data_IF_343104108427
#
_entry.id   IF_343104108427
#
_cell.length_a   1.000
_cell.length_b   1.000
_cell.length_c   1.000
_cell.angle_alpha   90.00
_cell.angle_beta   90.00
_cell.angle_gamma   90.00
#
_symmetry.space_group_name_H-M   'P 1'
#
loop_
_entity.id
_entity.type
_entity.pdbx_description
1 polymer ?
#
# COMPACT_ATOMS: atom_id res chain seq x y z
N UNK A 1 41.88 -11.37 69.38
CA UNK A 1 41.02 -12.92 69.04
C UNK A 1 41.39 -12.99 67.45
N UNK A 2 41.72 -13.31 66.51
CA UNK A 2 42.83 -14.51 66.45
C UNK A 2 44.13 -14.00 65.65
N UNK A 3 45.11 -13.80 65.92
CA UNK A 3 46.34 -15.10 66.15
C UNK A 3 46.53 -15.05 64.53
N UNK A 4 48.04 -14.57 64.53
CA UNK A 4 48.97 -15.04 63.34
C UNK A 4 49.10 -16.17 63.09
N UNK A 5 49.55 -16.46 61.96
CA UNK A 5 50.98 -17.86 61.58
C UNK A 5 50.99 -17.82 60.28
N UNK A 6 52.40 -17.13 59.84
CA UNK A 6 53.72 -17.16 58.96
C UNK A 6 53.80 -18.86 58.87
N UNK A 7 54.32 -20.15 58.30
CA UNK A 7 55.23 -20.84 58.22
C UNK A 7 56.04 -21.12 56.76
N UNK A 8 56.93 -20.96 56.53
CA UNK A 8 58.05 -21.03 55.23
C UNK A 8 58.23 -22.55 55.60
N UNK A 9 58.19 -23.84 54.67
CA UNK A 9 59.38 -24.74 54.27
C UNK A 9 58.98 -25.76 53.23
N UNK A 10 60.05 -25.02 51.83
CA UNK A 10 61.19 -25.96 51.85
C UNK A 10 61.12 -27.62 51.25
N UNK A 11 61.02 -27.93 49.89
CA UNK A 11 61.26 -29.55 49.69
C UNK A 11 61.24 -29.59 48.00
N UNK A 12 62.09 -30.39 47.66
CA UNK A 12 62.85 -30.87 46.66
C UNK A 12 62.04 -31.65 45.40
N UNK A 13 62.17 -31.61 44.57
CA UNK A 13 62.69 -32.22 43.15
C UNK A 13 61.78 -33.63 42.98
N UNK A 14 60.79 -33.82 42.21
CA UNK A 14 60.63 -35.68 41.58
C UNK A 14 60.22 -35.69 40.09
N UNK A 15 60.68 -35.86 39.31
CA UNK A 15 60.09 -35.88 37.75
C UNK A 15 59.95 -37.49 38.33
N UNK A 16 58.67 -37.75 37.66
CA UNK A 16 57.55 -38.90 37.32
C UNK A 16 57.23 -38.59 36.33
N UNK A 17 57.15 -39.90 35.06
CA UNK A 17 57.22 -39.72 33.65
C UNK A 17 55.64 -40.70 34.08
N UNK A 18 54.14 -40.16 33.79
CA UNK A 18 52.99 -40.80 32.58
C UNK A 18 52.44 -40.64 31.98
N UNK A 19 52.81 -41.22 30.23
CA UNK A 19 51.68 -41.09 29.59
C UNK A 19 50.30 -40.97 29.79
N UNK A 20 49.42 -40.02 29.47
CA UNK A 20 47.92 -40.41 29.18
C UNK A 20 47.65 -39.33 28.34
N UNK A 21 47.05 -40.04 26.97
CA UNK A 21 47.09 -39.72 25.84
C UNK A 21 45.67 -38.49 25.90
N UNK A 22 45.62 -37.48 25.06
CA UNK A 22 44.80 -36.68 24.43
C UNK A 22 43.14 -37.16 24.32
N UNK A 23 42.71 -37.17 24.79
CA UNK A 23 41.15 -37.18 24.52
C UNK A 23 41.48 -36.05 23.59
N UNK A 24 40.74 -36.44 22.19
CA UNK A 24 40.16 -35.55 21.53
C UNK A 24 38.68 -35.01 22.31
N UNK A 25 38.47 -33.14 22.51
CA UNK A 25 37.53 -32.68 22.51
C UNK A 25 36.66 -32.66 21.59
N UNK A 26 35.32 -33.97 22.06
CA UNK A 26 33.76 -33.23 21.03
C UNK A 26 33.67 -31.76 20.90
N UNK A 27 33.70 -31.11 19.91
CA UNK A 27 32.63 -30.06 19.79
C UNK A 27 31.65 -30.56 19.32
N UNK A 28 30.44 -29.93 20.41
CA UNK A 28 29.12 -30.10 19.80
C UNK A 28 28.66 -29.40 19.17
N UNK A 29 28.24 -29.59 17.88
CA UNK A 29 27.77 -29.00 16.52
C UNK A 29 26.70 -28.01 17.29
N UNK A 30 26.76 -27.15 17.06
CA UNK A 30 25.30 -26.45 16.99
C UNK A 30 23.70 -26.92 16.18
N UNK A 31 22.99 -27.22 17.07
CA UNK A 31 21.73 -27.63 16.82
C UNK A 31 21.28 -26.61 15.63
N UNK A 32 20.94 -27.01 14.47
CA UNK A 32 20.58 -26.42 12.71
C UNK A 32 19.14 -26.22 13.27
N UNK A 33 19.03 -25.00 13.64
CA UNK A 33 17.49 -24.70 13.53
C UNK A 33 16.72 -24.99 12.19
N UNK A 34 16.02 -25.36 12.40
CA UNK A 34 15.52 -25.43 10.52
C UNK A 34 14.45 -24.14 10.42
N UNK A 35 14.76 -23.53 9.44
CA UNK A 35 14.17 -22.53 8.38
C UNK A 35 13.11 -23.62 7.63
N UNK A 36 12.07 -23.43 8.66
CA UNK A 36 10.77 -23.99 8.06
C UNK A 36 10.65 -23.09 6.52
N UNK A 37 11.22 -24.27 5.24
CA UNK A 37 11.23 -23.24 4.11
C UNK A 37 9.24 -23.29 3.26
N UNK A 38 8.95 -22.05 3.45
CA UNK A 38 7.53 -21.29 3.68
C UNK A 38 6.91 -21.70 2.19
N UNK A 39 6.14 -22.88 2.70
CA UNK A 39 5.36 -23.47 1.55
C UNK A 39 4.87 -22.20 0.25
N UNK A 40 5.00 -22.28 -1.05
CA UNK A 40 5.04 -21.57 -2.14
C UNK A 40 3.24 -21.30 -2.23
N UNK A 41 2.79 -20.27 -2.28
CA UNK A 41 1.34 -19.97 -1.76
C UNK A 41 0.73 -19.80 -3.42
N UNK A 42 0.31 -20.01 -3.94
CA UNK A 42 -0.60 -20.19 -5.35
C UNK A 42 -1.45 -18.72 -5.67
N UNK A 43 -0.47 -17.83 -6.62
CA UNK A 43 -0.91 -16.59 -6.53
C UNK A 43 -1.59 -16.66 -7.81
N UNK A 44 -2.49 -16.05 -7.89
CA UNK A 44 -3.64 -15.82 -9.29
C UNK A 44 -3.31 -15.52 -10.36
N UNK A 45 -2.91 -15.58 -11.74
CA UNK A 45 -3.19 -14.69 -12.57
C UNK A 45 -3.70 -13.41 -12.21
N UNK A 46 -3.16 -11.99 -12.52
CA UNK A 46 -4.18 -10.96 -13.22
C UNK A 46 -4.27 -11.28 -14.17
N UNK A 47 -5.84 -10.76 -14.17
CA UNK A 47 -6.50 -10.83 -15.93
C UNK A 47 -6.35 -9.24 -16.18
N UNK A 48 -5.38 -8.26 -16.99
CA UNK A 48 -4.95 -7.10 -17.50
C UNK A 48 -6.02 -6.82 -18.37
N UNK A 49 -6.60 -7.88 -19.40
CA UNK A 49 -8.01 -7.42 -20.36
C UNK A 49 -8.86 -6.85 -19.28
N UNK A 50 -9.92 -7.89 -18.03
CA UNK A 50 -10.50 -7.54 -17.38
C UNK A 50 -10.09 -5.99 -16.57
N UNK A 51 -9.32 -5.91 -16.15
CA UNK A 51 -8.56 -4.51 -15.61
C UNK A 51 -8.65 -3.33 -16.42
N UNK A 52 -8.12 -3.52 -17.94
CA UNK A 52 -8.29 -2.23 -18.57
C UNK A 52 -10.44 -2.07 -19.01
N UNK A 53 -10.53 -3.50 -19.54
CA UNK A 53 -12.27 -2.87 -19.50
C UNK A 53 -12.79 -1.80 -17.96
N UNK A 54 -12.46 -2.44 -17.14
CA UNK A 54 -12.83 -1.33 -16.01
C UNK A 54 -12.46 0.04 -15.66
N UNK A 55 -11.18 0.04 -16.71
CA UNK A 55 -11.13 1.72 -16.81
C UNK A 55 -11.98 2.59 -17.73
N UNK A 56 -11.84 1.56 -18.82
CA UNK A 56 -12.85 2.27 -19.55
C UNK A 56 -14.36 2.12 -19.76
N UNK A 57 -15.35 1.10 -18.47
CA UNK A 57 -16.30 1.64 -18.28
C UNK A 57 -16.31 2.80 -17.00
N UNK A 58 -15.35 3.07 -16.36
CA UNK A 58 -15.45 4.48 -15.54
C UNK A 58 -14.76 5.64 -16.48
N UNK A 59 -13.91 5.49 -17.69
CA UNK A 59 -14.12 6.67 -18.32
C UNK A 59 -15.06 7.07 -19.24
N UNK A 60 -16.10 5.88 -19.42
CA UNK A 60 -17.72 5.63 -20.31
C UNK A 60 -18.79 7.21 -19.66
N UNK A 61 -18.40 6.64 -18.06
CA UNK A 61 -18.99 7.90 -17.67
C UNK A 61 -19.35 9.47 -18.33
N UNK A 62 -17.83 9.92 -18.27
CA UNK A 62 -17.36 10.81 -18.40
C UNK A 62 -16.32 11.36 -17.12
N UNK A 63 -16.25 12.68 -17.15
CA UNK A 63 -15.28 13.01 -16.06
C UNK A 63 -15.83 12.75 -14.79
N UNK A 64 -15.37 11.84 -14.02
CA UNK A 64 -15.81 11.91 -12.09
C UNK A 64 -15.39 13.09 -11.17
N UNK A 65 -16.16 14.13 -11.85
CA UNK A 65 -15.62 15.45 -10.94
C UNK A 65 -16.65 15.40 -9.97
N UNK A 66 -16.26 15.17 -8.90
CA UNK A 66 -17.65 15.86 -7.37
C UNK A 66 -18.87 16.10 -7.83
N UNK A 67 -19.89 16.45 -7.33
CA UNK A 67 -20.98 16.91 -7.63
C UNK A 67 -21.68 16.84 -9.27
N UNK A 68 -21.15 16.09 -9.68
CA UNK A 68 -21.94 15.72 -11.34
C UNK A 68 -22.64 14.17 -11.37
N UNK A 69 -23.16 14.21 -12.36
CA UNK A 69 -23.94 13.09 -12.96
C UNK A 69 -23.40 12.02 -13.14
N UNK A 70 -21.99 12.64 -13.59
CA UNK A 70 -21.32 11.03 -13.76
C UNK A 70 -20.23 10.37 -12.98
N UNK A 71 -19.97 11.18 -11.98
CA UNK A 71 -19.56 10.64 -10.25
C UNK A 71 -20.42 10.05 -10.06
N UNK A 72 -21.65 10.18 -9.21
CA UNK A 72 -22.64 9.43 -8.87
C UNK A 72 -23.05 8.34 -9.94
N UNK A 73 -22.93 8.28 -10.89
CA UNK A 73 -23.22 6.99 -11.77
C UNK A 73 -22.30 6.30 -11.61
N UNK A 74 -21.11 6.54 -11.64
CA UNK A 74 -19.83 5.85 -11.70
C UNK A 74 -19.56 5.10 -10.31
N UNK A 75 -20.27 5.83 -9.25
CA UNK A 75 -20.03 5.53 -7.48
C UNK A 75 -20.93 4.57 -7.56
N UNK A 76 -22.02 4.51 -7.91
CA UNK A 76 -23.13 3.76 -7.64
C UNK A 76 -23.12 2.06 -8.30
N UNK A 77 -22.11 2.76 -9.90
CA UNK A 77 -21.65 0.92 -10.33
C UNK A 77 -20.53 0.93 -9.57
N UNK A 78 -19.21 1.30 -9.29
CA UNK A 78 -18.27 0.97 -8.09
C UNK A 78 -18.98 -0.13 -6.99
N UNK A 79 -20.43 -0.01 -6.52
CA UNK A 79 -20.50 -0.21 -5.10
C UNK A 79 -21.06 -1.37 -5.65
N UNK A 80 -21.90 -1.30 -6.48
CA UNK A 80 -22.85 -2.69 -7.59
C UNK A 80 -21.68 -3.76 -7.66
N UNK A 81 -20.14 -3.39 -8.24
CA UNK A 81 -19.15 -4.37 -8.87
C UNK A 81 -18.22 -5.08 -7.71
N UNK A 82 -18.28 -4.58 -6.71
CA UNK A 82 -17.38 -5.13 -5.38
C UNK A 82 -18.55 -6.24 -4.53
N UNK A 83 -19.69 -5.24 -4.87
CA UNK A 83 -20.82 -6.63 -3.97
C UNK A 83 -21.21 -7.48 -5.09
N UNK A 84 -21.41 -7.28 -5.87
CA UNK A 84 -21.35 -8.49 -7.00
C UNK A 84 -19.95 -9.66 -6.80
N UNK A 85 -19.05 -9.52 -6.53
CA UNK A 85 -18.08 -10.18 -6.24
C UNK A 85 -18.20 -10.42 -4.48
N UNK A 86 -19.21 -10.42 -3.97
CA UNK A 86 -19.17 -11.25 -2.84
C UNK A 86 -18.54 -10.52 -1.56
N UNK A 87 -17.80 -8.57 -1.94
CA UNK A 87 -17.31 -8.49 -0.79
C UNK A 87 -18.37 -7.68 -0.30
N UNK A 88 -18.56 -7.20 1.41
CA UNK A 88 -19.13 -6.87 2.47
C UNK A 88 -18.59 -4.90 1.88
N UNK A 89 -19.57 -3.91 1.32
CA UNK A 89 -19.46 -2.51 1.18
C UNK A 89 -19.85 -1.57 2.03
N UNK A 90 -18.94 -0.83 2.45
CA UNK A 90 -19.23 0.77 3.06
C UNK A 90 -19.21 1.68 2.31
N UNK A 91 -20.25 2.48 2.22
CA UNK A 91 -20.31 4.02 1.83
C UNK A 91 -20.19 4.72 2.42
N UNK A 92 -19.20 5.59 2.84
CA UNK A 92 -19.09 6.51 3.65
C UNK A 92 -19.20 8.26 3.02
N UNK A 93 -20.14 8.54 2.78
CA UNK A 93 -20.23 10.20 2.54
C UNK A 93 -19.97 11.02 3.12
N UNK A 94 -19.48 11.90 2.82
CA UNK A 94 -18.78 12.96 3.21
C UNK A 94 -19.33 14.52 2.89
N UNK A 95 -18.91 15.82 3.81
CA UNK A 95 -18.39 17.26 2.74
C UNK A 95 -17.77 17.69 3.03
N UNK A 96 -16.56 18.49 1.87
CA UNK A 96 -15.79 18.70 2.23
C UNK A 96 -15.59 20.13 1.18
N UNK A 97 -14.92 21.23 1.95
CA UNK A 97 -15.13 22.38 0.99
C UNK A 97 -13.46 22.69 0.54
N UNK A 98 -13.78 22.52 -1.31
CA UNK A 98 -12.74 22.87 -1.66
C UNK A 98 -11.86 24.15 -1.38
N UNK A 99 -10.40 24.18 -2.50
CA UNK A 99 -10.18 25.26 -2.60
C UNK A 99 -10.78 27.01 -3.13
N UNK A 100 -11.51 26.16 -4.25
CA UNK A 100 -12.54 26.63 -4.99
C UNK A 100 -13.51 27.21 -4.24
N UNK A 101 -14.22 27.37 -2.72
CA UNK A 101 -14.92 27.69 -2.18
C UNK A 101 -16.22 26.71 -2.45
N UNK A 102 -16.25 25.81 -3.15
CA UNK A 102 -17.31 24.56 -3.64
C UNK A 102 -17.62 23.63 -2.56
N UNK A 103 -18.92 23.24 -2.09
CA UNK A 103 -19.02 22.08 -0.80
C UNK A 103 -19.21 21.50 -2.11
N UNK A 104 -18.27 19.92 -2.24
CA UNK A 104 -17.69 18.74 -2.45
C UNK A 104 -19.10 17.59 -1.85
N UNK A 105 -19.67 17.15 -2.38
CA UNK A 105 -19.80 15.63 -1.58
C UNK A 105 -19.49 14.48 -1.92
N UNK A 106 -18.78 14.20 -1.28
CA UNK A 106 -18.08 12.83 -1.44
C UNK A 106 -18.38 11.95 -1.31
N UNK A 107 -18.14 10.78 -1.26
CA UNK A 107 -18.32 9.41 -1.20
C UNK A 107 -16.97 8.27 -1.22
N UNK A 108 -16.41 7.98 0.16
CA UNK A 108 -15.53 7.17 0.00
C UNK A 108 -16.15 5.97 0.32
N UNK A 109 -15.41 4.69 -1.14
CA UNK A 109 -15.92 3.52 -1.08
C UNK A 109 -15.04 2.65 -0.46
N UNK A 110 -15.44 1.96 0.76
CA UNK A 110 -14.83 0.56 1.12
C UNK A 110 -15.53 -1.01 0.94
N UNK A 111 -14.35 -1.73 0.19
CA UNK A 111 -15.08 -3.05 0.21
C UNK A 111 -13.98 -4.36 0.48
N UNK A 112 -14.98 -4.71 2.11
CA UNK A 112 -14.23 -5.55 2.69
C UNK A 112 -14.25 -7.23 2.08
N UNK A 113 -13.46 -7.73 2.07
CA UNK A 113 -12.81 -8.97 1.63
C UNK A 113 -12.50 -9.95 3.45
N UNK A 114 -13.33 -11.01 4.07
CA UNK A 114 -13.24 -11.47 4.81
C UNK A 114 -13.34 -10.35 6.02
N UNK A 115 -14.36 -9.30 6.28
CA UNK A 115 -13.95 -8.42 7.69
C UNK A 115 -13.94 -8.92 8.38
N UNK A 116 -13.93 -9.83 8.97
CA UNK A 116 -13.60 -10.48 10.37
C UNK A 116 -12.02 -11.02 10.36
N UNK A 117 -11.28 -11.35 9.45
CA UNK A 117 -10.06 -11.84 9.47
C UNK A 117 -9.28 -10.79 10.49
N UNK A 118 -8.48 -11.09 11.24
CA UNK A 118 -7.91 -10.24 12.30
C UNK A 118 -6.18 -9.97 11.45
N UNK A 119 -6.05 -10.15 10.73
CA UNK A 119 -5.07 -9.85 9.69
C UNK A 119 -5.18 -9.29 8.38
N UNK A 120 -5.18 -7.98 8.24
CA UNK A 120 -5.72 -7.16 7.16
C UNK A 120 -4.90 -6.24 6.56
N UNK A 121 -5.05 -6.27 4.84
CA UNK A 121 -3.91 -5.58 4.38
C UNK A 121 -5.16 -4.44 3.75
N UNK A 122 -5.00 -2.96 3.47
CA UNK A 122 -5.35 -1.63 2.72
C UNK A 122 -4.92 -1.94 1.63
N UNK A 123 -5.90 -1.83 0.43
CA UNK A 123 -5.46 -1.84 -1.11
C UNK A 123 -6.23 -0.26 -1.63
N UNK A 124 -5.44 0.68 -1.72
CA UNK A 124 -6.22 2.32 -1.82
C UNK A 124 -5.90 2.65 -3.13
N UNK A 125 -6.97 3.58 -3.76
CA UNK A 125 -6.98 4.56 -4.98
C UNK A 125 -7.90 5.35 -4.65
N UNK A 126 -7.67 6.80 -5.56
CA UNK A 126 -8.65 7.53 -5.50
C UNK A 126 -9.71 7.23 -6.73
N UNK A 127 -10.88 7.98 -7.01
CA UNK A 127 -11.90 7.36 -8.22
C UNK A 127 -12.57 8.61 -8.79
N UNK A 128 -12.03 9.72 -8.01
CA UNK A 128 -12.64 10.62 -8.55
C UNK A 128 -11.82 11.47 -10.27
N UNK A 129 -12.04 12.78 -10.92
CA UNK A 129 -11.32 13.12 -11.69
C UNK A 129 -10.72 14.39 -11.47
N UNK A 130 -9.75 15.33 -12.08
CA UNK A 130 -9.45 16.62 -11.99
C UNK A 130 -10.99 17.32 -12.83
N UNK A 131 -11.30 18.60 -11.75
CA UNK A 131 -12.24 19.04 -12.41
C UNK A 131 -11.77 20.31 -13.50
N UNK A 132 -10.49 20.24 -13.92
CA UNK A 132 -9.63 20.67 -14.42
C UNK A 132 -8.39 20.30 -15.78
N UNK A 133 -8.19 20.68 -16.59
CA UNK A 133 -6.95 20.04 -16.92
C UNK A 133 -5.74 21.48 -17.22
N UNK A 134 -5.19 21.64 -15.78
CA UNK A 134 -4.16 22.44 -15.62
C UNK A 134 -2.88 22.03 -16.00
N UNK A 135 -2.58 21.15 -16.54
CA UNK A 135 -0.61 20.37 -16.75
C UNK A 135 -0.06 21.72 -17.56
N UNK A 136 0.95 22.07 -17.14
CA UNK A 136 1.80 22.84 -18.01
C UNK A 136 2.11 22.00 -19.01
N UNK A 137 2.33 20.52 -19.48
CA UNK A 137 2.24 19.94 -20.56
C UNK A 137 1.51 20.29 -21.55
N UNK A 138 0.70 20.52 -21.63
CA UNK A 138 -0.83 21.15 -22.71
C UNK A 138 -1.68 22.42 -22.27
N UNK A 139 -2.02 23.15 -23.55
CA UNK A 139 -2.76 24.33 -23.39
C UNK A 139 -3.70 24.05 -23.53
N UNK A 140 -4.25 23.12 -25.02
CA UNK A 140 -5.60 23.28 -25.69
C UNK A 140 -6.77 22.81 -24.85
N UNK A 141 -6.95 22.13 -23.52
CA UNK A 141 -8.37 22.15 -22.81
C UNK A 141 -8.46 22.82 -21.35
N UNK A 142 -7.53 23.32 -21.25
CA UNK A 142 -7.04 23.54 -20.14
C UNK A 142 -7.86 23.86 -19.09
N UNK A 143 -9.27 24.88 -19.26
CA UNK A 143 -10.72 24.83 -18.26
C UNK A 143 -11.75 23.49 -18.66
N UNK A 144 -11.32 22.30 -19.19
CA UNK A 144 -11.97 21.36 -18.91
C UNK A 144 -11.54 20.34 -18.11
N UNK A 145 -12.82 19.89 -17.49
CA UNK A 145 -12.53 18.59 -16.62
C UNK A 145 -11.76 17.32 -17.71
N UNK A 146 -10.84 16.83 -16.95
CA UNK A 146 -9.85 15.32 -17.54
C UNK A 146 -10.94 14.12 -17.06
N UNK A 147 -10.35 12.93 -18.28
CA UNK A 147 -11.35 12.02 -18.26
C UNK A 147 -10.71 11.09 -17.16
N UNK A 148 -9.54 11.15 -16.41
CA UNK A 148 -8.84 10.61 -15.37
C UNK A 148 -8.94 9.66 -15.60
N UNK A 149 -8.51 8.50 -17.43
CA UNK A 149 -8.31 6.86 -16.71
C UNK A 149 -6.76 6.67 -16.18
N UNK A 150 -6.06 7.58 -16.29
CA UNK A 150 -4.96 6.51 -15.41
C UNK A 150 -4.88 7.18 -14.27
N UNK A 151 -4.82 8.29 -13.69
CA UNK A 151 -5.33 10.00 -12.53
C UNK A 151 -6.73 9.08 -12.87
N UNK A 152 -6.73 8.33 -11.53
CA UNK A 152 -8.17 7.74 -10.57
C UNK A 152 -8.20 6.34 -11.43
N UNK A 153 -8.65 6.25 -12.71
CA UNK A 153 -9.15 4.98 -13.43
C UNK A 153 -8.43 4.16 -13.40
N UNK A 154 -7.01 4.01 -13.53
CA UNK A 154 -6.47 3.24 -13.38
C UNK A 154 -5.98 2.39 -12.73
N UNK A 155 -5.86 2.74 -11.10
CA UNK A 155 -5.85 2.27 -10.00
C UNK A 155 -7.22 1.42 -9.24
N UNK A 156 -8.42 1.98 -9.64
CA UNK A 156 -9.69 1.17 -9.27
C UNK A 156 -9.52 0.76 -9.82
N UNK A 157 -9.46 0.47 -11.51
CA UNK A 157 -9.51 -0.85 -12.53
C UNK A 157 -8.34 -2.01 -11.52
N UNK A 158 -7.23 -1.62 -11.60
CA UNK A 158 -6.63 -2.90 -10.61
C UNK A 158 -7.05 -3.08 -9.54
N UNK A 159 -7.94 -2.35 -8.78
CA UNK A 159 -8.31 -2.98 -7.27
C UNK A 159 -9.94 -3.86 -7.53
N UNK A 160 -10.63 -3.61 -8.94
CA UNK A 160 -12.13 -3.84 -9.29
C UNK A 160 -11.79 -5.66 -9.18
N UNK A 161 -10.39 -5.83 -10.55
CA UNK A 161 -9.79 -6.30 -11.12
C UNK A 161 -9.45 -7.62 -9.93
N UNK A 162 -8.76 -7.22 -8.65
CA UNK A 162 -8.34 -7.63 -7.39
C UNK A 162 -9.66 -8.53 -6.68
N UNK A 163 -11.01 -7.41 -6.62
CA UNK A 163 -11.85 -7.91 -5.91
C UNK A 163 -12.26 -9.04 -6.48
N UNK A 164 -12.48 -9.29 -8.39
CA UNK A 164 -13.24 -10.30 -8.53
C UNK A 164 -12.06 -11.60 -8.55
N UNK A 165 -10.45 -11.44 -8.58
CA UNK A 165 -9.83 -12.99 -7.97
C UNK A 165 -10.09 -13.27 -7.25
N UNK A 166 -10.56 -12.23 -5.82
CA UNK A 166 -10.52 -12.96 -4.14
C UNK A 166 -12.01 -13.69 -4.64
N UNK A 167 -12.55 -13.34 -5.34
CA UNK A 167 -14.01 -14.59 -5.42
C UNK A 167 -13.73 -15.93 -5.75
N UNK A 168 -12.64 -15.65 -7.06
CA UNK A 168 -12.28 -17.45 -7.26
C UNK A 168 -11.36 -17.78 -6.92
N UNK A 169 -10.50 -16.98 -6.01
CA UNK A 169 -8.92 -17.55 -5.21
C UNK A 169 -8.76 -17.11 -3.89
N UNK A 170 -9.78 -17.63 -3.20
CA UNK A 170 -9.74 -17.26 -1.93
C UNK A 170 -7.96 -16.76 -1.09
N UNK A 171 -8.22 -15.52 -0.43
CA UNK A 171 -6.56 -15.21 0.43
C UNK A 171 -7.37 -15.77 1.93
N UNK A 172 -5.96 -15.92 2.70
CA UNK A 172 -5.57 -16.27 3.86
C UNK A 172 -5.82 -15.14 4.79
N UNK A 173 -6.11 -14.05 4.43
CA UNK A 173 -6.12 -12.57 5.48
C UNK A 173 -7.31 -11.91 4.92
N UNK A 174 -7.60 -10.60 5.41
CA UNK A 174 -8.32 -9.51 5.18
C UNK A 174 -8.06 -9.13 4.59
N UNK A 175 -8.89 -8.34 3.64
CA UNK A 175 -8.44 -7.34 2.02
C UNK A 175 -9.60 -6.30 2.20
N UNK A 176 -8.73 -5.12 2.60
CA UNK A 176 -9.83 -3.73 2.21
C UNK A 176 -9.37 -3.23 0.99
N UNK A 177 -10.46 -2.68 -0.07
CA UNK A 177 -10.22 -2.17 -1.13
C UNK A 177 -10.97 -0.76 -0.71
N UNK A 178 -9.75 0.62 -0.64
CA UNK A 178 -10.55 1.85 -0.26
C UNK A 178 -10.16 2.76 -1.48
N UNK A 179 -11.33 3.31 -2.15
CA UNK A 179 -12.08 3.97 -3.17
C UNK A 179 -11.93 5.55 -2.21
N UNK A 180 -10.81 6.24 -2.19
CA UNK A 180 -10.73 7.66 -1.78
C UNK A 180 -11.66 8.40 -2.82
N UNK A 181 -12.35 9.68 -2.31
CA UNK A 181 -13.46 10.62 -3.18
C UNK A 181 -12.95 11.78 -2.87
N UNK A 182 -12.92 13.12 -4.11
CA UNK A 182 -12.64 14.20 -4.19
C UNK A 182 -10.84 14.10 -3.37
N UNK A 183 -9.95 14.01 -4.39
CA UNK A 183 -8.77 13.77 -4.08
C UNK A 183 -7.78 15.01 -5.16
N UNK A 184 -8.36 14.78 -6.21
CA UNK A 184 -7.86 15.64 -7.66
C UNK A 184 -8.39 16.93 -7.35
N UNK A 185 -9.01 17.28 -6.15
CA UNK A 185 -9.87 18.94 -6.46
C UNK A 185 -8.79 19.78 -5.80
N UNK A 186 -7.54 19.95 -5.51
CA UNK A 186 -6.74 20.76 -4.59
C UNK A 186 -6.25 21.82 -5.74
N UNK A 187 -5.69 23.02 -4.91
CA UNK A 187 -4.91 24.09 -5.74
C UNK A 187 -3.40 23.72 -6.08
N UNK A 188 -3.72 24.03 -7.50
CA UNK A 188 -2.30 23.42 -8.21
C UNK A 188 -1.17 24.36 -7.93
N UNK A 189 -1.30 26.05 -7.33
CA UNK A 189 -0.89 26.91 -7.15
C UNK A 189 0.49 27.07 -6.09
N UNK A 190 1.79 26.85 -6.95
CA UNK A 190 3.03 26.40 -6.51
C UNK A 190 3.76 27.51 -5.81
N UNK A 191 3.11 29.03 -5.82
CA UNK A 191 3.26 30.10 -5.48
C UNK A 191 2.90 30.01 -3.93
N UNK A 192 1.83 29.51 -3.33
CA UNK A 192 1.27 29.24 -1.97
C UNK A 192 1.08 28.16 -2.15
N UNK A 193 1.90 27.16 -1.77
CA UNK A 193 1.40 25.68 -2.02
C UNK A 193 0.50 25.46 -0.53
N UNK A 194 -0.97 24.70 -0.54
CA UNK A 194 -1.08 24.27 0.31
C UNK A 194 -1.69 22.49 -0.19
N UNK A 195 -0.81 21.76 0.38
CA UNK A 195 -1.01 20.40 0.58
C UNK A 195 -2.82 20.00 1.24
N UNK A 196 -2.80 20.41 1.70
CA UNK A 196 -4.00 19.94 2.90
C UNK A 196 -5.54 20.56 1.44
N UNK A 197 -5.32 20.91 0.41
CA UNK A 197 -6.50 20.77 -0.20
C UNK A 197 -6.74 19.97 -1.03
N UNK A 198 -5.51 18.86 -1.27
CA UNK A 198 -5.77 18.00 -1.87
C UNK A 198 -6.01 16.55 -1.44
N UNK A 199 -6.37 15.36 -1.85
CA UNK A 199 -6.92 13.78 -0.81
C UNK A 199 -7.84 14.18 0.24
N UNK A 200 -9.00 15.00 -0.13
CA UNK A 200 -10.06 15.41 1.08
C UNK A 200 -10.73 14.29 1.76
N UNK A 201 -11.13 13.07 0.73
CA UNK A 201 -11.64 12.09 0.90
C UNK A 201 -10.60 10.86 2.09
N UNK A 202 -9.24 11.18 1.60
CA UNK A 202 -8.34 10.62 2.72
C UNK A 202 -8.29 10.98 3.74
N UNK A 203 -8.18 12.50 4.01
CA UNK A 203 -8.08 13.22 5.09
C UNK A 203 -9.83 12.91 5.58
N UNK A 204 -10.63 12.66 5.50
CA UNK A 204 -11.47 12.80 5.80
C UNK A 204 -11.95 11.38 6.80
N UNK A 205 -11.34 10.45 5.94
CA UNK A 205 -11.81 8.77 5.97
C UNK A 205 -10.21 8.60 7.81
N UNK A 206 -8.85 9.31 7.33
CA UNK A 206 -8.03 9.13 8.05
C UNK A 206 -8.42 9.76 9.70
N UNK A 207 -9.19 10.68 9.42
CA UNK A 207 -10.28 11.41 10.88
C UNK A 207 -11.22 10.88 11.23
N UNK A 208 -12.08 10.16 10.60
CA UNK A 208 -13.22 9.15 10.79
C UNK A 208 -12.85 8.08 9.87
N UNK A 209 -12.18 7.34 10.86
CA UNK A 209 -12.28 5.61 10.37
C UNK A 209 -13.62 5.07 10.11
N UNK A 210 -13.70 4.61 9.20
CA UNK A 210 -14.48 3.61 9.00
C UNK A 210 -14.18 2.17 8.36
N UNK A 211 -14.09 1.03 9.14
CA UNK A 211 -15.14 0.98 10.40
C UNK A 211 -14.38 1.07 11.59
N UNK A 212 -15.06 1.42 12.68
CA UNK A 212 -14.39 1.97 13.98
C UNK A 212 -13.06 1.07 14.78
N UNK A 213 -11.78 1.61 14.77
CA UNK A 213 -10.97 0.86 15.64
C UNK A 213 -10.45 0.13 14.25
N UNK A 214 -10.55 0.24 12.89
CA UNK A 214 -10.18 -0.54 11.85
C UNK A 214 -7.78 0.00 11.23
N UNK A 215 -7.44 -1.19 11.47
CA UNK A 215 -5.75 -1.46 11.92
C UNK A 215 -5.61 -2.12 11.09
N UNK A 216 -5.16 -2.10 9.87
CA UNK A 216 -4.32 -2.36 8.49
C UNK A 216 -2.99 -2.48 9.23
N UNK A 217 -2.38 -4.07 8.58
CA UNK A 217 -0.86 -4.57 8.80
C UNK A 217 -0.24 -3.09 8.06
N UNK A 218 -0.71 -3.18 6.65
CA UNK A 218 -0.01 -1.88 5.99
C UNK A 218 -1.05 -1.76 5.05
N UNK A 219 -0.53 -0.37 4.30
CA UNK A 219 -1.78 0.37 2.86
C UNK A 219 -0.60 0.07 1.92
N UNK A 220 -1.40 -0.38 0.33
CA UNK A 220 -0.37 0.17 -0.51
C UNK A 220 -1.84 1.06 -1.65
N UNK A 221 -1.04 2.31 -1.77
CA UNK A 221 -2.06 2.91 -2.67
C UNK A 221 -1.60 2.88 -4.09
N UNK A 222 -2.41 2.93 -5.44
CA UNK A 222 -2.47 3.03 -6.04
C UNK A 222 -2.66 4.18 -6.97
N UNK A 223 -2.14 4.52 -7.95
CA UNK A 223 -2.06 6.06 -8.49
C UNK A 223 -1.22 5.81 -9.71
N UNK A 224 -1.96 6.03 -10.56
CA UNK A 224 -1.85 6.59 -12.19
C UNK A 224 -0.53 5.16 -12.50
N UNK A 225 -1.07 4.30 -12.90
CA UNK A 225 -0.38 2.79 -12.54
C UNK A 225 -1.34 2.21 -13.81
N UNK A 226 -1.89 2.85 -15.00
CA UNK A 226 -2.18 2.02 -16.15
C UNK A 226 -1.36 2.88 -17.41
N UNK A 227 -0.41 3.67 -17.90
CA UNK A 227 0.34 4.42 -18.45
C UNK A 227 0.99 3.82 -19.03
N UNK A 228 1.49 3.91 -20.16
CA UNK A 228 2.51 3.01 -21.58
C UNK A 228 3.63 3.28 -20.97
N UNK A 229 4.68 2.47 -20.58
CA UNK A 229 5.73 2.75 -19.93
C UNK A 229 6.07 3.36 -18.64
N UNK A 230 5.44 3.84 -17.94
CA UNK A 230 5.02 3.67 -16.63
C UNK A 230 6.30 3.26 -15.92
N UNK A 231 7.15 4.35 -14.79
CA UNK A 231 8.35 3.83 -14.20
C UNK A 231 7.43 4.33 -12.84
N UNK A 232 7.21 2.98 -11.58
CA UNK A 232 7.25 3.31 -10.25
C UNK A 232 8.60 3.12 -9.56
N UNK A 233 8.93 4.91 -8.88
CA UNK A 233 10.35 4.50 -7.83
C UNK A 233 9.81 4.24 -6.64
N UNK A 234 10.43 4.55 -5.05
CA UNK A 234 10.17 4.36 -4.06
C UNK A 234 10.31 6.07 -3.90
N UNK A 235 8.69 6.05 -3.84
CA UNK A 235 8.16 7.45 -3.06
C UNK A 235 8.86 7.49 -1.64
N UNK A 236 9.30 9.46 -1.43
CA UNK A 236 9.79 9.87 -0.72
C UNK A 236 8.70 9.26 0.61
N UNK A 237 7.89 9.80 0.81
CA UNK A 237 6.82 9.63 2.03
C UNK A 237 6.57 8.15 2.21
N UNK A 238 6.39 7.34 1.32
CA UNK A 238 6.62 5.51 1.75
C UNK A 238 7.84 5.25 2.16
N UNK A 239 8.76 5.80 1.83
CA UNK A 239 10.20 5.40 2.37
C UNK A 239 10.33 5.94 3.46
N UNK A 240 9.91 6.90 4.10
CA UNK A 240 9.87 7.48 5.23
C UNK A 240 9.29 6.81 6.50
N UNK A 241 8.19 6.47 5.79
CA UNK A 241 7.07 5.94 6.90
C UNK A 241 6.79 4.63 6.79
N UNK A 242 7.06 3.70 5.97
CA UNK A 242 6.67 2.20 5.31
C UNK A 242 7.73 1.57 4.29
N UNK A 243 9.03 1.79 4.91
CA UNK A 243 10.09 1.66 4.22
C UNK A 243 10.17 -0.41 3.85
N UNK A 244 9.90 -0.69 5.02
CA UNK A 244 9.91 -2.21 4.92
C UNK A 244 9.05 -2.49 4.38
N UNK A 245 7.69 -1.83 3.47
CA UNK A 245 6.51 -2.16 3.25
C UNK A 245 7.33 -2.15 1.36
N UNK A 246 7.25 -0.81 1.16
CA UNK A 246 8.12 -0.40 -0.25
C UNK A 246 9.32 -1.50 -0.29
N UNK A 247 9.82 -1.87 0.08
CA UNK A 247 10.80 -3.01 -0.21
C UNK A 247 10.58 -4.54 -0.18
N UNK A 248 9.63 -4.64 0.09
CA UNK A 248 8.81 -5.70 -0.17
C UNK A 248 8.51 -6.04 -1.56
N UNK A 249 7.35 -4.72 -1.31
CA UNK A 249 6.61 -4.47 -2.98
C UNK A 249 7.81 -4.59 -4.00
N UNK A 250 8.58 -3.82 -3.74
CA UNK A 250 9.95 -3.81 -5.07
C UNK A 250 10.85 -4.82 -5.11
N UNK A 251 11.07 -5.43 -4.46
CA UNK A 251 11.76 -7.40 -4.10
C UNK A 251 10.73 -8.05 -5.26
N UNK A 252 9.66 -8.12 -4.52
CA UNK A 252 8.41 -9.19 -5.19
C UNK A 252 8.53 -8.34 -6.79
N UNK A 253 7.94 -7.55 -7.18
CA UNK A 253 8.37 -7.07 -8.08
C UNK A 253 9.48 -7.33 -9.34
N UNK A 254 10.54 -7.10 -8.60
CA UNK A 254 12.16 -8.03 -9.40
C UNK A 254 12.03 -9.31 -9.47
N UNK A 255 11.46 -10.15 -8.18
CA UNK A 255 11.67 -11.54 -8.63
C UNK A 255 10.83 -12.24 -9.61
N UNK A 256 9.36 -11.20 -9.70
CA UNK A 256 8.48 -11.28 -11.03
C UNK A 256 9.16 -11.21 -12.03
N UNK A 257 9.97 -10.81 -12.52
CA UNK A 257 10.25 -9.62 -13.81
C UNK A 257 9.86 -8.71 -14.24
N UNK A 258 8.97 -8.04 -13.11
CA UNK A 258 9.08 -6.69 -13.72
C UNK A 258 10.10 -5.46 -13.22
N UNK A 259 10.96 -5.39 -13.02
CA UNK A 259 11.44 -4.60 -12.53
C UNK A 259 12.22 -3.76 -13.54
N UNK A 260 11.72 -3.88 -14.74
CA UNK A 260 11.65 -2.03 -15.84
C UNK A 260 11.27 -1.64 -15.24
N UNK A 261 9.21 -2.04 -15.08
CA UNK A 261 8.51 -0.56 -14.13
C UNK A 261 9.04 -0.12 -12.39
N UNK A 262 9.01 -1.27 -11.61
CA UNK A 262 9.61 -0.66 -10.32
C UNK A 262 11.13 -1.09 -10.51
N UNK A 263 11.34 0.85 -10.29
CA UNK A 263 12.98 0.45 -10.40
C UNK A 263 13.33 0.77 -8.62
N UNK A 264 14.79 0.61 -8.53
CA UNK A 264 15.51 0.69 -7.21
C UNK A 264 15.38 2.12 -6.63
N UNK A 265 15.65 2.94 -7.73
CA UNK A 265 15.57 4.97 -7.61
C UNK A 265 14.54 4.97 -6.54
N UNK A 266 15.12 5.86 -5.84
CA UNK A 266 14.18 6.63 -4.74
C UNK A 266 14.27 8.14 -5.48
N UNK A 267 12.51 8.30 -5.36
CA UNK A 267 12.12 9.94 -5.34
C UNK A 267 11.87 11.00 -4.61
N UNK A 268 11.46 11.70 -4.68
CA UNK A 268 11.50 12.68 -3.53
C UNK A 268 10.26 12.64 -3.46
N UNK A 269 9.53 13.18 -2.17
CA UNK A 269 8.30 12.84 -1.56
C UNK A 269 6.77 13.58 -2.88
N UNK A 270 5.60 12.96 -2.46
CA UNK A 270 4.86 13.76 -3.08
C UNK A 270 3.77 13.35 -1.99
N UNK A 271 2.90 14.17 -2.52
CA UNK A 271 1.62 14.65 -1.57
C UNK A 271 0.56 13.69 -2.40
N UNK A 272 -0.05 12.89 -1.50
CA UNK A 272 -0.76 11.73 -1.96
C UNK A 272 -1.57 11.23 -1.07
N UNK A 273 -2.74 9.94 -0.98
CA UNK A 273 -3.92 9.36 0.17
C UNK A 273 -3.11 9.28 1.24
N UNK A 274 -2.07 8.83 0.78
CA UNK A 274 -1.06 7.87 2.16
C UNK A 274 -0.24 8.91 2.56
N UNK A 275 -0.42 10.23 2.29
CA UNK A 275 0.42 10.85 3.13
C UNK A 275 -0.86 11.12 4.29
N UNK A 276 -2.00 10.87 4.36
CA UNK A 276 -3.07 11.02 4.93
C UNK A 276 -3.55 9.97 6.01
#
# INVERSE_FOLDING_TARGET
>A
MQIIKILIFAGFAGILISNAGCKSDQSQSPATTGTEELQPVPVPKFDRDSAFSFVGKQVAFGPRVPNTGAHRQCRDWLASQFKSYGLTVLEQGFKATAYTGETLSGTNIMAQYKPEAPHRILLAAHWDSRHIADSPLSTARRDEPILGADDGGSGVGILLEIARQLQSHPANVGVDLLLFDAEDHGDDNDQTPNPESWCLGSQYWSKNMVPSGYHPKYGILLDMAGAKNATFTKEGVSMNFAPAVTNKVWKLAQNLGYGTYFTETKSGAITDDHYF
#
